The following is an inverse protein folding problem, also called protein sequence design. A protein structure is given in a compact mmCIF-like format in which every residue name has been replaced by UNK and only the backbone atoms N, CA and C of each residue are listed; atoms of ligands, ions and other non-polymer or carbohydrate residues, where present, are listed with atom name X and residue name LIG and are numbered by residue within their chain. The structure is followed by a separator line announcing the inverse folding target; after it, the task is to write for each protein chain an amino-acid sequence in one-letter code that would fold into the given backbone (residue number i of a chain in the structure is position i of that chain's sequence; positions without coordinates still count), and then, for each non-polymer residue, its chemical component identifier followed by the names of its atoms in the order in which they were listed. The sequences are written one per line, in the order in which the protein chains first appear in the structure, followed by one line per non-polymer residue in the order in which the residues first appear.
data_IF_489117147939
#
_entry.id   IF_489117147939
#
_cell.length_a   1.000
_cell.length_b   1.000
_cell.length_c   1.000
_cell.angle_alpha   90.00
_cell.angle_beta   90.00
_cell.angle_gamma   90.00
#
_symmetry.space_group_name_H-M   'P 1'
#
loop_
_entity.id
_entity.type
_entity.pdbx_description
1 polymer ?
#
# COMPACT_ATOMS: atom_id res chain seq x y z
N UNK A 1 11.48 -10.67 -7.26
CA UNK A 1 10.10 -10.29 -7.07
C UNK A 1 9.10 -10.79 -6.25
N UNK A 2 10.12 -11.73 -5.33
CA UNK A 2 9.31 -12.52 -3.86
C UNK A 2 9.26 -11.98 -2.85
N UNK A 3 9.78 -11.04 -1.78
CA UNK A 3 9.44 -10.08 -0.76
C UNK A 3 8.40 -9.35 -0.05
N UNK A 4 8.04 -8.43 -0.88
CA UNK A 4 6.73 -8.03 -0.90
C UNK A 4 5.36 -8.74 -1.35
N UNK A 5 5.59 -9.60 -1.85
CA UNK A 5 4.27 -10.51 -2.19
C UNK A 5 3.79 -11.12 -1.00
N UNK A 6 5.23 -11.64 0.22
CA UNK A 6 4.80 -12.66 1.41
C UNK A 6 4.23 -11.56 2.24
N UNK A 7 5.23 -10.04 2.18
CA UNK A 7 4.33 -9.20 3.53
C UNK A 7 2.95 -8.67 2.54
N UNK A 8 1.91 -8.86 1.64
CA UNK A 8 0.76 -8.43 1.83
C UNK A 8 -0.11 -9.59 1.62
N UNK A 9 0.05 -10.67 2.04
CA UNK A 9 -0.75 -11.28 2.20
C UNK A 9 -2.21 -11.78 1.86
N UNK A 10 -2.29 -11.50 0.82
CA UNK A 10 -3.63 -11.67 0.11
C UNK A 10 -4.50 -10.26 0.22
N UNK A 11 -3.97 -9.03 0.16
CA UNK A 11 -4.75 -7.79 0.51
C UNK A 11 -5.47 -7.85 -0.25
N UNK A 12 -6.09 -8.09 -0.98
CA UNK A 12 -6.92 -7.51 -2.60
C UNK A 12 -7.17 -6.17 -2.39
N UNK A 13 -6.20 -5.90 -3.45
CA UNK A 13 -6.65 -4.07 -3.56
C UNK A 13 -7.88 -3.59 -3.71
N UNK A 14 -8.97 -4.23 -3.65
CA UNK A 14 -10.66 -3.84 -3.70
C UNK A 14 -10.66 -3.93 -2.78
N UNK A 15 -9.99 -4.38 -1.58
CA UNK A 15 -10.42 -3.71 -0.14
C UNK A 15 -9.77 -2.69 0.63
N UNK A 16 -8.78 -2.11 0.13
CA UNK A 16 -8.05 -1.00 0.59
C UNK A 16 -8.82 0.05 -0.40
N UNK A 17 -9.88 0.03 -1.31
CA UNK A 17 -9.79 1.15 -2.30
C UNK A 17 -11.22 1.63 -1.06
N UNK A 18 -12.43 0.53 -0.43
CA UNK A 18 -13.06 0.59 0.65
C UNK A 18 -12.80 0.76 1.83
N UNK A 19 -11.89 0.67 2.15
CA UNK A 19 -11.38 1.47 3.60
C UNK A 19 -11.44 3.44 3.71
N UNK A 20 -12.05 3.36 4.75
CA UNK A 20 -11.93 5.08 4.81
C UNK A 20 -10.68 5.65 4.83
N UNK A 21 -10.58 6.90 4.34
CA UNK A 21 -9.43 7.93 4.12
C UNK A 21 -8.54 7.61 5.35
N UNK A 22 -8.66 7.58 6.22
CA UNK A 22 -8.07 7.93 7.54
C UNK A 22 -7.93 6.49 7.68
N UNK A 23 -8.33 5.11 7.94
CA UNK A 23 -7.78 3.84 8.27
C UNK A 23 -7.09 3.71 6.45
N UNK A 24 -6.93 3.79 5.25
CA UNK A 24 -6.24 3.91 4.07
C UNK A 24 -4.79 4.59 4.82
N UNK A 25 -4.86 5.38 4.99
CA UNK A 25 -3.50 6.69 5.51
C UNK A 25 -2.99 5.75 6.65
N UNK A 26 -3.40 5.20 7.65
CA UNK A 26 -2.75 5.08 8.20
C UNK A 26 -2.03 3.71 8.23
N UNK A 27 -2.56 2.80 7.16
CA UNK A 27 -1.79 1.86 6.69
C UNK A 27 -1.17 2.20 5.79
N UNK A 28 -1.38 2.90 4.79
CA UNK A 28 -0.01 3.64 4.04
C UNK A 28 0.95 4.04 4.74
N UNK A 29 1.25 4.63 5.86
CA UNK A 29 1.96 4.76 6.50
C UNK A 29 2.86 4.01 6.77
N UNK A 30 2.20 2.65 7.64
CA UNK A 30 3.13 1.49 8.08
C UNK A 30 3.22 0.96 7.02
N UNK A 31 2.75 0.69 6.02
CA UNK A 31 3.69 0.19 4.23
C UNK A 31 5.03 0.87 4.44
N UNK A 32 4.92 2.60 4.29
CA UNK A 32 5.68 3.41 4.17
C UNK A 32 7.35 3.24 5.31
N UNK A 33 6.96 2.88 6.01
CA UNK A 33 8.06 2.70 6.67
C UNK A 33 8.56 1.46 6.94
N UNK A 34 8.33 0.40 6.07
CA UNK A 34 8.88 -0.52 5.92
C UNK A 34 10.34 -0.23 4.64
N UNK A 35 11.67 -0.36 5.38
CA UNK A 35 12.33 -0.01 4.41
C UNK A 35 12.81 -0.84 3.50
N UNK A 36 12.83 -0.18 2.33
CA UNK A 36 13.04 -0.02 0.60
C UNK A 36 11.48 -0.10 -0.37
N UNK A 37 10.33 -0.02 0.65
CA UNK A 37 8.98 -0.06 -0.13
C UNK A 37 8.97 1.32 -0.70
N UNK A 38 9.08 1.86 -1.53
CA UNK A 38 8.77 2.31 -2.65
C UNK A 38 7.72 3.01 -3.11
N UNK A 39 7.59 4.01 -3.38
CA UNK A 39 5.93 4.37 -3.82
C UNK A 39 5.38 3.75 -5.07
N UNK A 40 6.20 3.45 -6.06
CA UNK A 40 6.10 2.43 -6.96
C UNK A 40 5.69 0.76 -7.01
N UNK A 41 6.75 0.55 -5.87
CA UNK A 41 6.39 -0.81 -5.21
C UNK A 41 4.99 -0.75 -4.58
N UNK A 42 4.78 0.11 -3.68
CA UNK A 42 3.46 0.33 -3.02
C UNK A 42 2.44 0.29 -3.94
N UNK A 43 2.28 1.08 -4.98
CA UNK A 43 1.37 1.40 -6.00
C UNK A 43 0.87 -0.16 -6.76
N UNK A 44 2.21 -0.42 -7.05
CA UNK A 44 2.04 -1.83 -7.59
C UNK A 44 1.79 -3.15 -7.09
N UNK A 45 1.55 -3.05 -5.61
CA UNK A 45 1.48 -4.53 -4.90
C UNK A 45 -0.42 -3.57 -4.09
N UNK A 46 -0.44 -2.62 -3.68
CA UNK A 46 -1.88 -2.35 -3.84
C UNK A 46 -2.57 -1.53 -4.79
N UNK A 47 -2.65 -1.58 -6.06
CA UNK A 47 -3.19 -1.04 -7.08
C UNK A 47 -3.50 0.41 -6.83
N UNK A 48 -2.83 1.40 -5.57
CA UNK A 48 -3.58 2.33 -5.36
C UNK A 48 -2.79 3.47 -6.86
N UNK A 49 -3.39 4.24 -6.85
CA UNK A 49 -2.72 5.72 -7.60
C UNK A 49 -1.57 6.02 -6.54
N UNK A 50 -0.58 6.55 -7.54
CA UNK A 50 0.67 7.14 -6.62
C UNK A 50 0.48 8.09 -6.12
N UNK A 51 -0.16 8.66 -6.60
CA UNK A 51 -0.49 10.44 -5.73
C UNK A 51 -1.56 9.97 -4.54
N UNK A 52 -2.09 9.15 -4.60
CA UNK A 52 -3.07 8.74 -2.61
C UNK A 52 -2.01 8.22 -2.04
N UNK A 53 -0.89 7.31 -2.43
CA UNK A 53 0.42 6.64 -1.60
C UNK A 53 1.10 8.24 -1.14
N UNK A 54 1.22 9.23 -2.30
CA UNK A 54 1.72 10.08 -1.78
C UNK A 54 1.40 10.93 -0.67
N UNK A 55 0.29 11.60 -0.79
CA UNK A 55 -0.51 12.42 0.18
C UNK A 55 -0.96 11.49 1.49
N UNK A 56 -0.75 10.29 1.66
CA UNK A 56 -1.16 9.51 2.74
C UNK A 56 -0.10 9.63 3.87
#
# INVERSE_FOLDING_TARGET
MGRLNELLHGFSVDSLKQLKRKERNDLLRRIKAVEGASIRQIAKVTGLGRNIIANA
#
